data_IF_838652665962
#
_entry.id   IF_838652665962
#
_cell.length_a   1.000
_cell.length_b   1.000
_cell.length_c   1.000
_cell.angle_alpha   90.00
_cell.angle_beta   90.00
_cell.angle_gamma   90.00
#
_symmetry.space_group_name_H-M   'P 1'
#
loop_
_entity.id
_entity.type
_entity.pdbx_description
1 polymer ?
#
# COMPACT_ATOMS: atom_id res chain seq x y z
N UNK A 1 -24.45 -2.52 -5.75
CA UNK A 1 -24.47 -2.01 -6.11
C UNK A 1 -25.78 -1.07 -6.38
N UNK A 2 -26.99 -1.90 -6.77
CA UNK A 2 -27.88 -1.00 -7.00
C UNK A 2 -28.82 -0.09 -6.08
N UNK A 3 -28.38 -0.74 -4.87
CA UNK A 3 -28.75 0.36 -3.80
C UNK A 3 -27.76 1.59 -3.76
N UNK A 4 -26.34 1.38 -3.70
CA UNK A 4 -25.50 3.06 -3.98
C UNK A 4 -26.31 3.58 -5.18
N UNK A 5 -26.01 2.84 -6.11
CA UNK A 5 -26.90 3.82 -7.80
C UNK A 5 -28.21 4.48 -7.39
N UNK A 6 -28.90 3.52 -6.28
CA UNK A 6 -30.47 4.18 -6.49
C UNK A 6 -30.09 5.63 -5.61
N UNK A 7 -29.66 4.92 -4.39
CA UNK A 7 -29.14 6.46 -3.38
C UNK A 7 -28.44 7.63 -4.04
N UNK A 8 -27.45 7.58 -4.96
CA UNK A 8 -26.64 8.29 -5.88
C UNK A 8 -27.24 8.82 -7.05
N UNK A 9 -28.42 8.38 -7.38
CA UNK A 9 -29.33 8.82 -8.28
C UNK A 9 -30.37 10.39 -7.54
N UNK A 10 -31.06 9.78 -6.26
CA UNK A 10 -32.10 10.80 -5.26
C UNK A 10 -31.04 11.59 -4.90
N UNK A 11 -30.18 11.30 -4.51
CA UNK A 11 -28.86 12.84 -4.08
C UNK A 11 -28.71 13.56 -5.60
N UNK A 12 -28.63 13.07 -6.51
CA UNK A 12 -28.48 13.91 -7.74
C UNK A 12 -29.64 14.44 -8.22
N UNK A 13 -30.75 14.41 -7.98
CA UNK A 13 -31.80 14.71 -7.95
C UNK A 13 -32.30 16.08 -7.09
N UNK A 14 -31.51 15.78 -5.86
CA UNK A 14 -32.50 17.09 -5.15
C UNK A 14 -30.94 17.88 -4.68
N UNK A 15 -30.15 18.23 -5.31
CA UNK A 15 -28.79 19.29 -5.49
C UNK A 15 -29.65 20.23 -6.66
N UNK A 16 -28.85 21.63 -6.05
CA UNK A 16 -29.35 22.68 -6.81
C UNK A 16 -28.40 22.54 -8.26
N UNK A 17 -29.25 22.81 -9.40
CA UNK A 17 -29.05 22.25 -10.79
C UNK A 17 -27.58 23.18 -10.93
N UNK A 18 -27.12 24.13 -10.40
CA UNK A 18 -25.73 24.80 -10.82
C UNK A 18 -24.33 23.90 -9.84
N UNK A 19 -25.20 22.83 -8.99
CA UNK A 19 -24.42 22.15 -8.20
C UNK A 19 -23.09 20.99 -9.28
N UNK A 20 -22.30 21.28 -9.56
CA UNK A 20 -21.35 19.66 -10.14
C UNK A 20 -20.90 18.74 -9.38
N UNK A 21 -21.06 17.41 -9.42
CA UNK A 21 -20.76 16.22 -8.53
C UNK A 21 -19.97 15.49 -8.91
N UNK A 22 -18.67 15.35 -8.43
CA UNK A 22 -17.60 14.44 -8.74
C UNK A 22 -17.70 13.17 -7.81
N UNK A 23 -17.87 11.89 -7.87
CA UNK A 23 -18.05 11.18 -7.14
C UNK A 23 -16.31 9.89 -7.42
N UNK A 24 -15.61 9.24 -6.52
CA UNK A 24 -14.38 9.05 -6.77
C UNK A 24 -14.23 8.14 -5.36
N UNK A 25 -13.77 7.71 -5.44
CA UNK A 25 -12.49 6.48 -4.31
C UNK A 25 -11.28 7.09 -4.00
N UNK A 26 -10.54 6.65 -2.86
CA UNK A 26 -9.54 7.02 -2.20
C UNK A 26 -8.46 5.67 -3.06
N UNK A 27 -8.60 4.74 -3.15
CA UNK A 27 -8.34 3.52 -3.75
C UNK A 27 -8.76 2.39 -4.09
N UNK A 28 -8.55 1.39 -4.67
CA UNK A 28 -9.21 -0.14 -5.32
C UNK A 28 -8.47 -0.90 -4.08
N UNK A 29 -9.07 -1.75 -4.47
CA UNK A 29 -9.06 -3.38 -3.35
C UNK A 29 -8.82 -4.46 -4.66
N UNK A 30 -8.01 -5.27 -3.44
CA UNK A 30 -7.76 -6.78 -4.22
C UNK A 30 -8.66 -7.86 -3.46
N UNK A 31 -8.95 -8.65 -3.90
CA UNK A 31 -8.99 -10.17 -3.07
C UNK A 31 -7.60 -10.63 -2.47
N UNK A 32 -7.15 -11.23 -1.63
CA UNK A 32 -6.41 -12.05 -0.98
C UNK A 32 -6.55 -13.78 -0.59
N UNK A 33 -5.73 -14.47 -0.51
CA UNK A 33 -5.84 -15.79 -0.25
C UNK A 33 -5.16 -16.09 1.07
N UNK A 34 -5.47 -16.71 2.21
CA UNK A 34 -4.60 -17.50 3.42
C UNK A 34 -3.14 -17.92 3.13
N UNK A 35 -2.99 -18.69 1.77
CA UNK A 35 -2.12 -19.38 1.12
C UNK A 35 -1.25 -18.62 0.63
N UNK A 36 -1.57 -17.12 0.36
CA UNK A 36 -0.46 -16.28 -0.17
C UNK A 36 -0.06 -14.97 0.97
N UNK A 37 -0.55 -15.74 2.33
CA UNK A 37 0.21 -14.25 3.61
C UNK A 37 1.63 -14.89 3.76
N UNK A 38 2.44 -13.61 3.79
CA UNK A 38 3.66 -14.00 3.83
C UNK A 38 4.29 -13.65 5.49
N UNK A 39 4.78 -14.02 6.01
CA UNK A 39 5.34 -14.23 7.55
C UNK A 39 7.09 -13.72 7.30
N UNK A 40 7.11 -12.10 7.57
CA UNK A 40 8.65 -12.12 7.10
C UNK A 40 9.19 -11.71 8.77
N UNK A 41 9.23 -11.85 9.47
CA UNK A 41 9.86 -12.17 10.62
C UNK A 41 10.57 -12.16 10.86
N UNK A 42 11.21 -13.62 10.45
CA UNK A 42 12.86 -14.38 10.65
C UNK A 42 13.79 -13.61 9.65
N UNK A 43 13.17 -12.65 8.13
CA UNK A 43 14.04 -12.65 7.58
C UNK A 43 14.62 -10.83 8.00
N UNK A 44 13.94 -10.12 8.80
CA UNK A 44 14.05 -8.64 9.52
C UNK A 44 14.93 -8.87 10.74
N UNK A 45 14.29 -9.87 11.97
CA UNK A 45 15.13 -10.35 12.95
C UNK A 45 16.81 -10.84 12.52
N UNK A 46 17.05 -11.66 11.00
CA UNK A 46 18.25 -11.87 10.41
C UNK A 46 18.46 -10.65 10.37
N UNK A 47 18.51 -9.93 9.91
CA UNK A 47 19.04 -8.76 8.98
C UNK A 47 19.89 -7.86 10.25
N UNK A 48 19.12 -8.13 11.49
CA UNK A 48 19.61 -6.76 12.56
C UNK A 48 19.68 -5.60 12.94
N UNK A 49 19.38 -4.93 11.55
CA UNK A 49 19.37 -3.11 11.30
C UNK A 49 17.78 -2.94 10.84
N UNK A 50 16.60 -3.90 10.99
CA UNK A 50 15.09 -3.37 11.03
C UNK A 50 14.95 -2.48 12.34
N UNK A 51 14.69 -1.52 11.90
CA UNK A 51 14.26 -1.00 13.33
C UNK A 51 12.46 -1.17 13.35
N UNK A 52 12.09 -1.06 12.74
CA UNK A 52 10.79 -1.02 12.48
C UNK A 52 9.77 -1.24 10.95
N UNK A 53 8.51 -1.79 10.93
CA UNK A 53 8.00 -2.08 9.96
C UNK A 53 6.72 -1.48 10.29
N UNK A 54 6.18 -0.60 9.25
CA UNK A 54 4.98 0.04 9.07
C UNK A 54 4.52 -0.27 7.52
N UNK A 55 3.37 1.04 7.59
CA UNK A 55 2.46 0.36 6.21
C UNK A 55 1.16 -0.16 6.49
N UNK A 56 0.99 -0.80 5.18
CA UNK A 56 -0.23 -2.25 5.33
C UNK A 56 0.34 -3.70 4.98
N UNK A 57 -0.51 -4.18 4.82
CA UNK A 57 -0.65 -5.83 4.14
C UNK A 57 0.15 -6.23 2.97
N UNK A 58 -0.52 -5.02 2.02
CA UNK A 58 0.10 -4.74 0.32
C UNK A 58 1.54 -4.18 0.11
N UNK A 59 2.13 -3.39 1.27
CA UNK A 59 3.07 -2.47 1.20
C UNK A 59 3.57 -2.53 2.71
N UNK A 60 5.04 -3.21 2.92
CA UNK A 60 5.81 -3.00 3.82
C UNK A 60 6.51 -1.55 3.94
N UNK A 61 6.91 -1.06 5.23
CA UNK A 61 7.18 0.47 4.99
C UNK A 61 8.60 0.00 5.80
N UNK A 62 10.02 -0.70 5.63
CA UNK A 62 10.79 -0.96 6.44
C UNK A 62 12.00 0.14 6.79
N UNK A 63 11.75 0.50 8.36
CA UNK A 63 12.58 1.80 8.31
C UNK A 63 14.01 0.97 9.03
N UNK A 64 15.10 1.42 9.03
CA UNK A 64 16.77 0.88 9.65
C UNK A 64 17.12 1.59 10.24
N UNK A 65 17.90 1.07 11.50
CA UNK A 65 18.65 1.80 12.38
C UNK A 65 20.07 2.07 11.77
N UNK A 66 20.21 1.70 10.69
CA UNK A 66 21.47 1.74 9.89
C UNK A 66 21.33 2.08 8.37
N UNK A 67 21.01 3.33 7.78
CA UNK A 67 20.99 2.80 5.93
C UNK A 67 21.86 2.52 5.14
N UNK A 68 23.24 2.08 5.85
CA UNK A 68 23.71 1.64 5.32
C UNK A 68 24.03 -0.32 5.02
N UNK A 69 22.82 -0.80 5.88
CA UNK A 69 22.66 -2.00 5.67
C UNK A 69 21.57 -2.50 4.78
N UNK A 70 21.00 -1.24 3.67
CA UNK A 70 19.84 -1.86 2.94
C UNK A 70 20.23 -2.72 2.22
N UNK A 71 21.13 -2.92 1.65
CA UNK A 71 21.85 -3.92 0.52
C UNK A 71 21.98 -5.36 1.35
N UNK A 72 22.32 -5.43 2.09
CA UNK A 72 22.10 -6.56 3.14
C UNK A 72 20.99 -6.97 2.92
N UNK A 73 19.83 -5.84 4.01
CA UNK A 73 18.04 -6.21 4.32
C UNK A 73 17.66 -6.66 2.87
N UNK A 74 17.83 -6.21 1.81
CA UNK A 74 17.37 -6.15 0.09
C UNK A 74 18.12 -8.12 -0.01
N UNK A 75 19.16 -8.41 0.40
CA UNK A 75 19.46 -9.87 0.27
C UNK A 75 19.16 -10.74 0.56
N UNK A 76 18.81 -10.19 2.22
CA UNK A 76 18.04 -11.48 3.19
C UNK A 76 16.81 -11.57 2.56
N UNK A 77 16.14 -10.67 1.81
CA UNK A 77 14.59 -10.73 1.53
C UNK A 77 14.49 -11.50 -0.09
N UNK A 78 16.03 -11.65 -0.55
CA UNK A 78 15.73 -11.83 -2.20
C UNK A 78 14.63 -13.79 -2.36
N UNK A 79 14.93 -14.43 -1.39
CA UNK A 79 13.86 -15.29 -1.30
C UNK A 79 12.81 -15.48 -1.48
N UNK A 80 12.20 -14.26 -1.30
CA UNK A 80 11.00 -14.03 -1.25
C UNK A 80 10.60 -12.88 -1.96
N UNK A 81 11.47 -12.43 -3.23
CA UNK A 81 10.97 -11.35 -4.35
C UNK A 81 10.12 -12.01 -5.45
N UNK A 82 9.61 -13.56 -5.56
CA UNK A 82 8.07 -13.48 -6.32
C UNK A 82 7.12 -13.07 -5.79
N UNK A 83 7.18 -12.66 -4.51
CA UNK A 83 6.18 -11.88 -3.53
C UNK A 83 6.09 -10.43 -3.73
N UNK A 84 6.91 -9.94 -3.70
CA UNK A 84 7.21 -8.43 -3.89
C UNK A 84 8.09 -7.96 -4.95
N UNK A 85 8.05 -6.63 -5.15
CA UNK A 85 9.18 -5.28 -5.73
C UNK A 85 9.47 -5.32 -3.98
N UNK A 86 11.16 -5.28 -3.94
CA UNK A 86 11.58 -4.06 -3.10
C UNK A 86 12.27 -3.11 -4.17
N UNK A 87 11.71 -1.94 -3.14
CA UNK A 87 11.65 -0.48 -3.70
C UNK A 87 12.61 0.49 -2.74
N UNK A 88 14.08 0.63 -2.78
CA UNK A 88 14.37 1.73 -2.29
C UNK A 88 13.81 2.82 -2.38
N UNK A 89 13.16 3.72 -1.11
CA UNK A 89 12.90 4.86 -1.32
C UNK A 89 13.63 6.03 -2.12
N UNK A 90 14.80 6.22 -1.96
CA UNK A 90 15.78 7.09 -2.89
C UNK A 90 15.45 7.04 -4.51
N UNK A 91 15.21 5.98 -4.77
CA UNK A 91 15.02 5.33 -6.23
C UNK A 91 13.47 5.35 -6.81
N UNK A 92 12.61 5.54 -5.63
CA UNK A 92 10.72 6.00 -5.89
C UNK A 92 10.81 7.38 -5.68
N UNK A 93 11.73 8.19 -4.73
CA UNK A 93 11.86 9.67 -4.54
C UNK A 93 12.36 9.99 -6.24
N UNK A 94 13.97 9.56 -6.71
CA UNK A 94 14.31 9.87 -8.26
C UNK A 94 13.29 9.83 -9.45
N UNK A 95 12.59 8.47 -9.94
CA UNK A 95 11.47 8.15 -10.40
C UNK A 95 10.46 9.18 -10.00
N UNK A 96 10.00 10.33 -9.26
CA UNK A 96 9.22 10.99 -9.28
C UNK A 96 8.03 10.78 -8.52
N UNK A 97 7.84 9.33 -7.63
CA UNK A 97 6.68 8.89 -7.37
C UNK A 97 5.69 9.59 -6.58
N UNK A 98 6.94 10.51 -5.58
CA UNK A 98 5.81 11.50 -4.27
C UNK A 98 5.57 13.16 -4.84
N UNK A 99 5.89 13.31 -5.79
CA UNK A 99 6.49 14.69 -6.46
C UNK A 99 7.34 14.93 -5.93
N UNK A 100 7.57 16.52 -5.39
CA UNK A 100 8.29 17.34 -4.93
C UNK A 100 8.42 16.79 -3.29
N UNK A 101 9.56 16.12 -3.15
CA UNK A 101 9.78 15.97 -1.42
C UNK A 101 10.21 16.69 -0.41
N UNK A 102 9.56 17.28 0.44
CA UNK A 102 10.33 18.55 1.37
C UNK A 102 10.88 17.70 2.15
N UNK A 103 12.10 18.18 2.43
CA UNK A 103 13.01 17.99 4.15
C UNK A 103 11.98 16.85 5.07
N UNK A 104 11.28 18.04 5.74
CA UNK A 104 10.46 17.20 6.91
C UNK A 104 9.64 15.22 6.27
N UNK A 105 9.58 15.75 5.26
CA UNK A 105 8.11 14.69 4.76
C UNK A 105 9.54 13.46 4.53
N UNK A 106 10.76 13.66 4.03
CA UNK A 106 11.92 12.80 3.81
C UNK A 106 12.74 12.09 4.78
N UNK A 107 12.85 13.25 5.78
CA UNK A 107 13.30 12.04 7.21
C UNK A 107 12.11 11.33 7.56
N UNK A 108 11.10 11.07 7.60
CA UNK A 108 10.07 10.23 7.55
C UNK A 108 9.50 8.84 6.65
N UNK A 109 10.33 8.96 5.78
CA UNK A 109 9.87 7.96 4.69
C UNK A 109 10.85 6.86 4.99
N UNK A 110 10.56 5.59 4.87
CA UNK A 110 11.29 4.01 5.10
C UNK A 110 12.35 4.15 4.18
N UNK A 111 13.76 3.51 5.09
CA UNK A 111 14.51 3.32 3.64
C UNK A 111 14.28 2.39 2.51
N UNK A 112 13.37 1.41 3.07
CA UNK A 112 12.85 0.26 1.85
C UNK A 112 11.31 0.43 1.77
N UNK A 113 10.92 0.40 0.68
CA UNK A 113 9.25 -0.31 0.32
C UNK A 113 8.92 -1.66 -0.40
N UNK A 114 8.53 -2.70 0.69
CA UNK A 114 7.90 -3.65 0.08
C UNK A 114 6.55 -3.87 -1.48
N UNK A 115 6.99 -4.05 -1.98
CA UNK A 115 5.08 -3.48 -2.65
C UNK A 115 4.76 -4.90 -3.39
N UNK A 116 4.17 -5.76 -2.32
CA UNK A 116 2.94 -7.13 -2.76
C UNK A 116 2.83 -7.45 -4.06
N UNK A 117 3.03 -8.46 -4.70
CA UNK A 117 2.42 -8.80 -6.11
C UNK A 117 1.62 -9.57 -5.89
N UNK A 118 0.64 -9.57 -7.13
CA UNK A 118 -0.74 -10.67 -7.21
C UNK A 118 -1.30 -10.31 -5.97
N UNK A 119 -1.65 -11.62 -5.24
CA UNK A 119 -2.79 -11.34 -3.81
C UNK A 119 -2.29 -11.84 -3.15
N UNK A 120 -0.44 -11.45 -3.13
CA UNK A 120 0.12 -11.60 -1.93
C UNK A 120 -0.02 -10.65 -0.63
N UNK A 121 0.11 -11.29 0.66
CA UNK A 121 -0.01 -10.04 1.63
C UNK A 121 1.32 -10.34 2.58
N UNK A 122 1.59 -9.29 3.18
CA UNK A 122 3.11 -8.82 3.66
C UNK A 122 2.74 -9.02 5.39
N UNK A 123 3.28 -9.92 6.10
CA UNK A 123 2.54 -9.42 7.31
C UNK A 123 4.26 -9.58 8.12
N UNK A 124 4.43 -8.52 9.38
CA UNK A 124 5.55 -8.56 10.25
C UNK A 124 4.32 -8.56 11.78
N UNK A 125 4.09 -10.18 12.33
CA UNK A 125 3.59 -10.60 13.39
C UNK A 125 3.90 -9.70 14.68
N UNK A 126 4.41 -8.86 14.96
CA UNK A 126 4.77 -7.80 16.25
C UNK A 126 3.76 -6.60 15.54
N UNK A 127 3.58 -6.64 14.32
CA UNK A 127 3.04 -5.24 14.34
C UNK A 127 1.72 -5.28 13.41
N UNK A 128 1.32 -6.28 13.49
CA UNK A 128 0.08 -6.65 12.76
C UNK A 128 -0.97 -7.79 13.86
N UNK A 129 -1.99 -6.73 13.96
CA UNK A 129 -3.14 -7.55 14.83
C UNK A 129 -3.65 -8.87 14.11
N UNK A 130 -3.97 -9.73 15.17
CA UNK A 130 -4.02 -11.27 14.88
C UNK A 130 -5.51 -10.90 13.61
N UNK A 131 -6.57 -10.28 13.65
CA UNK A 131 -7.90 -10.42 12.92
C UNK A 131 -7.28 -9.90 11.77
N UNK A 132 -6.22 -9.18 11.48
CA UNK A 132 -5.49 -9.17 9.76
C UNK A 132 -5.33 -10.13 8.90
N UNK A 133 -4.82 -10.97 9.73
CA UNK A 133 -4.52 -12.35 9.34
C UNK A 133 -5.89 -13.19 8.47
N UNK A 134 -7.23 -12.50 9.01
CA UNK A 134 -8.44 -13.04 8.66
C UNK A 134 -9.45 -12.36 7.61
N UNK A 135 -8.73 -10.99 7.10
CA UNK A 135 -9.03 -10.35 6.20
C UNK A 135 -8.69 -10.98 4.75
N UNK A 136 -9.56 -11.10 3.69
CA UNK A 136 -10.36 -11.48 2.32
C UNK A 136 -10.07 -10.42 1.40
N UNK A 137 -10.02 -9.32 1.51
CA UNK A 137 -9.22 -8.07 0.85
C UNK A 137 -8.50 -7.23 1.41
N UNK A 138 -7.32 -6.42 0.61
CA UNK A 138 -6.52 -5.41 0.89
C UNK A 138 -6.40 -4.80 -0.45
N UNK A 139 -5.58 -3.35 0.23
CA UNK A 139 -4.75 -2.65 -0.80
C UNK A 139 -3.59 -2.44 0.04
N UNK A 140 -3.07 -1.06 -1.20
CA UNK A 140 -1.99 -0.29 -0.70
C UNK A 140 -0.30 -0.60 -1.63
N UNK A 141 -0.79 -1.67 -2.84
CA UNK A 141 0.64 -1.66 -3.45
C UNK A 141 -0.11 -1.02 -4.89
N UNK A 142 0.84 -1.22 -5.78
CA UNK A 142 0.65 -0.23 -7.40
C UNK A 142 -0.03 -1.49 -7.90
N UNK A 143 -0.43 -2.41 -7.71
CA UNK A 143 -1.82 -3.07 -9.05
C UNK A 143 -2.92 -2.30 -9.87
N UNK A 144 -3.17 -2.50 -10.65
CA UNK A 144 -3.59 -1.65 -11.38
C UNK A 144 -5.97 -1.87 -10.68
N UNK A 145 -5.29 -2.70 -10.07
CA UNK A 145 -7.07 -3.16 -9.22
C UNK A 145 -6.82 -2.20 -7.81
N UNK A 146 -5.61 -1.79 -7.26
CA UNK A 146 -5.28 -1.18 -5.68
C UNK A 146 -5.45 0.21 -6.20
N UNK A 147 -5.17 1.08 -7.83
CA UNK A 147 -4.27 2.42 -7.93
C UNK A 147 -5.87 3.00 -8.63
N UNK A 148 -6.60 2.10 -9.72
CA UNK A 148 -7.40 2.38 -10.08
C UNK A 148 -8.48 3.00 -9.72
N UNK A 149 -9.57 4.17 -9.51
CA UNK A 149 -10.60 4.40 -9.36
C UNK A 149 -11.61 5.30 -9.58
N UNK A 150 -13.04 5.20 -9.44
CA UNK A 150 -13.62 5.44 -10.79
C UNK A 150 -13.63 7.29 -10.21
N UNK A 151 -14.30 7.88 -11.78
CA UNK A 151 -14.25 9.37 -11.65
C UNK A 151 -15.77 9.27 -12.43
N UNK A 152 -16.66 9.94 -12.23
CA UNK A 152 -18.22 10.08 -12.23
C UNK A 152 -18.19 11.48 -11.81
N UNK A 153 -18.47 12.56 -13.30
CA UNK A 153 -19.01 13.28 -12.83
C UNK A 153 -20.32 13.60 -13.47
N UNK A 154 -21.11 14.40 -12.77
CA UNK A 154 -22.38 14.82 -13.13
C UNK A 154 -22.47 16.65 -12.81
N UNK A 155 -22.95 17.46 -14.36
CA UNK A 155 -23.35 18.64 -14.15
C UNK A 155 -21.84 19.44 -14.45
N UNK A 156 -21.05 19.07 -15.40
CA UNK A 156 -20.06 19.60 -15.82
C UNK A 156 -20.18 20.21 -17.80
#
# INVERSE_FOLDING_TARGET
>A
LEELDAMLRSFCEQIPKDTAVVITADHGMIETSKPRQLILDDCYEKSGSVQFVGGDTRVNYVYLDDSGAIDQVVADLEPFSYAFDAVKTEEAIAANWFGEVLQPAKDRLPELMLLAKSDFTLYHSKYFKARSFDMIAHHGSLSPAEIRVPLIRIGF
#
